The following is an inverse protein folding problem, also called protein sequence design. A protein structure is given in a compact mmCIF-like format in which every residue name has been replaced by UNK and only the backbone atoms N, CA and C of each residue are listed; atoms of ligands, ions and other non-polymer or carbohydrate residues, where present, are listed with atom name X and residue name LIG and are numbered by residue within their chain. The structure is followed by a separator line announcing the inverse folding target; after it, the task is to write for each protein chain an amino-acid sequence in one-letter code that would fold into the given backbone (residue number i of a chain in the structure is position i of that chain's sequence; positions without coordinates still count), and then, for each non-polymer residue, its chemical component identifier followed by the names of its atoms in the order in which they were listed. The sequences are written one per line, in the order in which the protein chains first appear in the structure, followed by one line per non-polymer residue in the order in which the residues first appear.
data_IF_510553594192
#
_entry.id   IF_510553594192
#
_cell.length_a   1.000
_cell.length_b   1.000
_cell.length_c   1.000
_cell.angle_alpha   90.00
_cell.angle_beta   90.00
_cell.angle_gamma   90.00
#
_symmetry.space_group_name_H-M   'P 1'
#
loop_
_entity.id
_entity.type
_entity.pdbx_description
1 polymer ?
#
# COMPACT_ATOMS: atom_id res chain seq x y z
N UNK A 1 -24.45 0.59 -23.25
CA UNK A 1 -24.04 1.39 -22.39
C UNK A 1 -22.57 0.71 -21.91
N UNK A 2 -23.09 -0.59 -22.18
CA UNK A 2 -21.72 -1.92 -21.69
C UNK A 2 -20.50 -1.66 -22.94
N UNK A 3 -21.00 -1.13 -23.76
CA UNK A 3 -19.97 -1.12 -25.45
C UNK A 3 -19.35 -0.12 -25.15
N UNK A 4 -19.37 1.34 -24.69
CA UNK A 4 -18.61 1.80 -24.69
C UNK A 4 -17.18 1.92 -23.66
N UNK A 5 -17.70 1.63 -22.43
CA UNK A 5 -16.50 1.29 -22.08
C UNK A 5 -15.60 -0.13 -22.06
N UNK A 6 -16.10 -1.10 -22.61
CA UNK A 6 -15.03 -1.84 -23.45
C UNK A 6 -14.17 -1.19 -24.83
N UNK A 7 -14.74 -0.28 -25.50
CA UNK A 7 -14.29 0.55 -26.21
C UNK A 7 -13.21 1.29 -25.74
N UNK A 8 -12.80 1.85 -24.60
CA UNK A 8 -12.35 2.62 -23.88
C UNK A 8 -11.18 1.50 -23.70
N UNK A 9 -10.87 0.58 -23.39
CA UNK A 9 -9.84 -0.49 -22.76
C UNK A 9 -9.60 -0.91 -24.04
N UNK A 10 -10.24 -1.42 -24.89
CA UNK A 10 -9.41 -1.31 -26.32
C UNK A 10 -8.60 -0.73 -26.77
N UNK A 11 -9.25 0.33 -26.58
CA UNK A 11 -8.95 1.89 -27.28
C UNK A 11 -7.06 2.30 -26.64
N UNK A 12 -7.04 1.84 -25.11
CA UNK A 12 -5.91 2.10 -24.58
C UNK A 12 -4.95 1.16 -24.84
N UNK A 13 -5.21 -0.45 -24.93
CA UNK A 13 -4.52 -1.10 -25.07
C UNK A 13 -3.64 -1.09 -26.95
N UNK A 14 -4.86 -0.44 -27.72
CA UNK A 14 -4.21 -0.28 -29.28
C UNK A 14 -2.83 0.37 -29.18
N UNK A 15 -3.55 2.05 -28.82
CA UNK A 15 -2.61 3.14 -28.10
C UNK A 15 -1.07 2.44 -27.41
N UNK A 16 -1.53 1.39 -26.87
CA UNK A 16 -0.07 1.02 -25.92
C UNK A 16 0.54 0.10 -26.69
N UNK A 17 -0.24 -0.85 -27.75
CA UNK A 17 0.66 -1.43 -28.38
C UNK A 17 1.34 -0.60 -29.92
N UNK A 18 1.22 0.59 -30.15
CA UNK A 18 1.31 1.53 -31.24
C UNK A 18 2.39 2.30 -30.73
N UNK A 19 2.56 2.43 -29.02
CA UNK A 19 3.79 3.32 -28.37
C UNK A 19 4.97 2.07 -28.43
N UNK A 20 4.42 1.33 -28.02
CA UNK A 20 5.83 0.20 -28.26
C UNK A 20 6.46 -0.32 -29.45
N UNK A 21 5.66 0.36 -30.55
CA UNK A 21 5.86 -0.11 -31.47
C UNK A 21 6.85 1.18 -32.53
N UNK A 22 6.30 1.82 -32.10
CA UNK A 22 7.35 3.38 -32.63
C UNK A 22 8.33 3.63 -31.47
N UNK A 23 8.60 3.27 -30.64
CA UNK A 23 9.67 3.09 -29.89
C UNK A 23 10.92 2.47 -30.63
N UNK A 24 10.56 1.21 -31.53
CA UNK A 24 11.66 0.61 -32.16
C UNK A 24 12.49 1.90 -33.28
N UNK A 25 11.61 2.75 -33.71
CA UNK A 25 11.94 4.01 -34.69
C UNK A 25 12.88 5.27 -33.68
N UNK A 26 12.83 5.30 -32.57
CA UNK A 26 13.43 6.25 -31.79
C UNK A 26 15.25 6.59 -32.17
N UNK A 27 15.42 8.21 -32.45
CA UNK A 27 16.38 7.95 -32.45
C UNK A 27 17.22 9.36 -31.22
N UNK A 28 15.97 10.11 -30.65
CA UNK A 28 16.16 11.38 -29.88
C UNK A 28 15.47 10.56 -28.39
N UNK A 29 15.74 11.33 -27.14
CA UNK A 29 15.49 11.42 -25.92
C UNK A 29 14.93 9.76 -25.72
N UNK A 30 15.78 9.12 -25.68
CA UNK A 30 15.68 7.47 -25.99
C UNK A 30 15.40 7.16 -24.11
N UNK A 31 16.07 8.21 -23.03
CA UNK A 31 15.27 7.74 -21.44
C UNK A 31 13.62 7.94 -21.58
N UNK A 32 13.43 9.05 -21.63
CA UNK A 32 12.17 9.37 -21.88
C UNK A 32 11.05 8.74 -22.44
N UNK A 33 11.18 8.37 -23.48
CA UNK A 33 10.94 7.52 -24.27
C UNK A 33 10.60 6.09 -23.51
N UNK A 34 11.47 5.61 -22.72
CA UNK A 34 11.91 4.64 -22.40
C UNK A 34 10.78 4.99 -20.75
N UNK A 35 10.85 5.63 -20.30
CA UNK A 35 10.13 6.15 -19.16
C UNK A 35 8.91 6.01 -19.44
N UNK A 36 8.12 6.70 -20.65
CA UNK A 36 6.45 6.47 -21.03
C UNK A 36 6.57 4.85 -21.50
N UNK A 37 7.44 4.18 -21.92
CA UNK A 37 7.34 2.60 -22.60
C UNK A 37 7.14 2.04 -20.94
N UNK A 38 8.10 2.03 -20.22
CA UNK A 38 7.60 1.44 -18.73
C UNK A 38 6.18 2.20 -17.98
N UNK A 39 6.12 3.41 -18.28
CA UNK A 39 4.31 3.50 -17.77
C UNK A 39 3.14 3.12 -18.49
N UNK A 40 3.28 2.70 -19.82
CA UNK A 40 2.42 1.85 -20.70
C UNK A 40 2.11 0.93 -20.56
N UNK A 41 3.24 -0.17 -20.28
CA UNK A 41 3.10 -1.35 -19.47
C UNK A 41 2.65 -1.40 -18.36
N UNK A 42 3.06 -0.83 -17.41
CA UNK A 42 1.51 -0.58 -15.84
C UNK A 42 0.64 -0.14 -16.39
N UNK A 43 0.28 1.06 -16.70
CA UNK A 43 -1.38 1.14 -17.19
C UNK A 43 -2.15 -0.18 -17.94
N UNK A 44 -1.02 -0.62 -18.78
CA UNK A 44 -1.57 -1.93 -19.31
C UNK A 44 -2.05 -3.03 -18.44
N UNK A 45 -1.03 -3.64 -17.56
CA UNK A 45 -1.06 -4.37 -16.44
C UNK A 45 -1.98 -4.28 -15.48
N UNK A 46 -2.61 -3.19 -15.16
CA UNK A 46 -3.83 -2.66 -14.62
C UNK A 46 -4.70 -2.82 -15.01
N UNK A 47 -5.31 -2.38 -16.08
CA UNK A 47 -6.41 -2.48 -17.56
C UNK A 47 -6.83 -3.85 -17.32
N UNK A 48 -5.65 -4.99 -17.88
CA UNK A 48 -5.66 -6.39 -17.98
C UNK A 48 -6.09 -7.15 -16.48
N UNK A 49 -6.16 -6.46 -15.24
CA UNK A 49 -6.54 -6.41 -13.83
C UNK A 49 -7.60 -5.92 -13.57
N UNK A 50 -8.71 -5.36 -14.73
CA UNK A 50 -10.32 -4.61 -14.33
C UNK A 50 -10.65 -6.21 -15.08
N UNK A 51 -11.55 -6.56 -14.77
CA UNK A 51 -12.56 -8.17 -14.69
C UNK A 51 -13.62 -7.41 -16.02
N UNK A 52 -13.70 -8.04 -17.46
CA UNK A 52 -14.42 -7.12 -18.10
C UNK A 52 -15.98 -7.48 -17.68
N UNK A 53 -15.99 -8.11 -16.56
CA UNK A 53 -17.30 -8.62 -15.88
C UNK A 53 -17.98 -7.33 -14.76
N UNK A 54 -17.05 -6.36 -14.75
CA UNK A 54 -17.26 -5.55 -13.53
C UNK A 54 -18.40 -4.84 -13.75
N UNK A 55 -19.83 -4.43 -12.56
CA UNK A 55 -20.47 -3.45 -12.82
C UNK A 55 -19.58 -1.93 -12.11
N UNK A 56 -18.87 -2.40 -12.06
CA UNK A 56 -17.55 -1.29 -11.98
C UNK A 56 -17.29 -0.63 -13.57
N UNK A 57 -17.56 -1.22 -14.20
CA UNK A 57 -17.06 -0.69 -15.75
C UNK A 57 -18.18 0.36 -16.02
N UNK A 58 -19.10 0.28 -15.67
CA UNK A 58 -20.60 0.52 -16.36
C UNK A 58 -20.80 2.09 -15.66
N UNK A 59 -20.03 2.53 -14.42
CA UNK A 59 -19.83 3.53 -13.65
C UNK A 59 -19.14 4.63 -14.34
N UNK A 60 -20.29 5.88 -14.47
CA UNK A 60 -20.08 6.83 -15.35
C UNK A 60 -18.55 7.37 -15.10
N UNK A 61 -18.33 7.48 -13.64
CA UNK A 61 -17.27 8.08 -13.11
C UNK A 61 -15.48 7.51 -13.76
N UNK A 62 -15.50 6.09 -13.71
CA UNK A 62 -14.68 5.14 -14.18
C UNK A 62 -14.50 5.26 -15.83
N UNK A 63 -15.58 5.06 -16.69
CA UNK A 63 -15.56 5.73 -18.09
C UNK A 63 -15.03 7.06 -18.25
N UNK A 64 -15.27 8.16 -18.09
CA UNK A 64 -14.55 9.54 -17.85
C UNK A 64 -13.15 9.13 -17.98
N UNK A 65 -12.48 8.64 -16.54
CA UNK A 65 -11.60 8.58 -16.08
C UNK A 65 -10.17 7.67 -17.68
N UNK A 66 -11.38 6.50 -17.85
CA UNK A 66 -11.01 5.97 -18.93
C UNK A 66 -10.40 6.52 -20.17
N UNK A 67 -11.56 7.31 -20.85
CA UNK A 67 -11.58 8.25 -21.69
C UNK A 67 -10.18 9.07 -21.31
N UNK A 68 -9.91 9.98 -20.24
CA UNK A 68 -9.22 10.54 -20.17
C UNK A 68 -7.86 9.92 -19.82
N UNK A 69 -7.51 9.38 -19.53
CA UNK A 69 -6.56 7.99 -19.82
C UNK A 69 -5.99 7.68 -21.27
N UNK A 70 -6.96 7.37 -21.57
CA UNK A 70 -6.63 7.09 -23.39
C UNK A 70 -6.19 8.37 -24.29
N UNK A 71 -6.64 9.66 -23.80
CA UNK A 71 -6.34 10.87 -24.18
C UNK A 71 -5.07 11.38 -24.39
N UNK A 72 -4.83 10.81 -22.70
CA UNK A 72 -3.32 11.55 -22.36
C UNK A 72 -2.01 10.40 -22.76
N UNK A 73 -2.78 9.12 -22.84
CA UNK A 73 -2.12 7.90 -24.21
C UNK A 73 -1.82 8.23 -25.54
N UNK A 74 -2.75 8.70 -26.05
CA UNK A 74 -2.47 9.10 -27.21
C UNK A 74 -1.52 10.71 -27.69
N UNK A 75 -1.48 11.53 -26.80
CA UNK A 75 -0.67 12.71 -26.82
C UNK A 75 0.66 11.67 -26.71
N UNK A 76 1.04 11.09 -25.81
CA UNK A 76 2.27 10.43 -25.57
C UNK A 76 2.59 9.75 -27.03
N UNK A 77 1.83 8.90 -27.75
CA UNK A 77 1.97 8.60 -28.75
C UNK A 77 2.53 9.57 -30.20
N UNK A 78 1.69 10.58 -29.87
CA UNK A 78 1.94 11.73 -30.48
C UNK A 78 3.58 12.44 -30.63
N UNK A 79 4.27 12.63 -29.21
CA UNK A 79 5.30 13.29 -28.49
C UNK A 79 6.32 12.15 -28.89
N UNK A 80 6.03 10.43 -28.95
CA UNK A 80 7.03 9.36 -29.27
C UNK A 80 6.98 9.50 -30.57
N UNK A 81 6.43 9.72 -31.59
CA UNK A 81 6.58 9.54 -32.78
C UNK A 81 7.13 10.95 -33.29
N UNK A 82 6.99 11.90 -32.93
CA UNK A 82 7.78 13.11 -33.16
C UNK A 82 9.48 13.32 -32.78
N UNK A 83 9.49 12.44 -31.75
CA UNK A 83 11.44 12.25 -31.43
C UNK A 83 12.11 11.70 -32.29
N UNK A 84 11.64 11.11 -33.81
CA UNK A 84 12.13 10.68 -34.80
C UNK A 84 12.69 11.68 -35.76
N UNK A 85 12.57 12.95 -35.31
CA UNK A 85 12.98 14.60 -35.99
C UNK A 85 13.21 15.59 -35.14
N UNK A 86 12.74 15.06 -33.53
CA UNK A 86 13.03 16.32 -32.81
C UNK A 86 12.81 16.03 -31.22
N UNK A 87 13.28 17.16 -30.50
CA UNK A 87 13.50 16.69 -29.36
C UNK A 87 12.49 17.36 -28.68
N UNK A 88 11.94 16.13 -27.63
CA UNK A 88 10.32 16.38 -27.06
C UNK A 88 10.58 16.31 -25.73
N UNK A 89 11.78 15.88 -24.79
CA UNK A 89 12.05 16.06 -23.27
C UNK A 89 10.75 16.18 -22.41
N UNK A 90 10.31 17.36 -22.83
CA UNK A 90 9.48 18.49 -21.73
C UNK A 90 8.21 17.82 -22.08
N UNK A 91 7.93 17.61 -23.30
CA UNK A 91 6.66 17.49 -23.61
C UNK A 91 6.22 15.80 -23.41
N UNK A 92 6.97 14.98 -23.22
CA UNK A 92 7.29 13.40 -22.83
C UNK A 92 7.08 13.33 -20.87
N UNK A 93 8.25 14.36 -20.74
CA UNK A 93 7.77 14.64 -18.77
C UNK A 93 6.61 15.02 -18.63
N UNK A 94 6.12 15.89 -19.11
CA UNK A 94 5.08 16.43 -18.60
C UNK A 94 3.63 15.45 -19.04
N UNK A 95 3.71 14.75 -20.02
CA UNK A 95 2.70 13.65 -20.26
C UNK A 95 2.84 12.68 -19.63
N UNK A 96 4.46 11.97 -19.40
CA UNK A 96 4.25 10.79 -18.22
C UNK A 96 3.40 11.29 -16.93
N UNK A 97 3.94 12.92 -16.62
CA UNK A 97 3.17 12.81 -15.39
C UNK A 97 1.77 13.28 -15.49
N UNK A 98 1.20 13.18 -16.34
CA UNK A 98 -0.27 13.58 -16.63
C UNK A 98 -0.80 11.94 -17.05
N UNK A 99 -0.02 10.58 -16.99
CA UNK A 99 -0.88 9.58 -16.71
C UNK A 99 -0.36 8.60 -15.86
N UNK A 100 0.60 9.37 -15.11
CA UNK A 100 0.51 9.18 -13.64
C UNK A 100 -0.42 9.39 -12.54
N UNK A 101 -0.90 11.23 -12.97
CA UNK A 101 -1.84 11.39 -11.86
C UNK A 101 -3.50 10.69 -12.51
N UNK A 102 -3.64 10.54 -13.67
CA UNK A 102 -4.44 9.81 -13.74
C UNK A 102 -5.01 8.67 -13.17
N UNK A 103 -3.47 7.63 -13.21
CA UNK A 103 -3.25 6.59 -12.74
C UNK A 103 -3.85 6.34 -11.00
N UNK A 104 -3.63 8.02 -10.16
CA UNK A 104 -4.04 8.18 -9.20
C UNK A 104 -5.31 8.39 -8.92
N UNK A 105 -6.24 9.35 -9.92
CA UNK A 105 -7.26 9.67 -9.96
C UNK A 105 -8.54 8.63 -10.37
N UNK A 106 -8.28 7.82 -11.54
CA UNK A 106 -8.58 6.67 -11.94
C UNK A 106 -9.32 5.25 -10.99
N UNK A 107 -8.65 5.55 -9.60
CA UNK A 107 -8.71 4.89 -8.56
C UNK A 107 -9.46 5.52 -7.36
N UNK A 108 -9.49 6.47 -7.64
CA UNK A 108 -10.69 7.43 -6.38
C UNK A 108 -11.70 7.16 -6.86
N UNK A 109 -11.96 6.87 -7.97
CA UNK A 109 -13.80 6.78 -8.83
C UNK A 109 -13.94 5.51 -8.05
N UNK A 110 -12.82 4.30 -8.04
CA UNK A 110 -13.55 2.83 -7.78
C UNK A 110 -13.83 2.54 -5.99
N UNK A 111 -13.43 3.84 -5.28
CA UNK A 111 -13.80 3.75 -3.98
C UNK A 111 -14.53 4.60 -3.79
N UNK A 112 -15.81 5.28 -4.44
CA UNK A 112 -16.94 5.12 -4.51
C UNK A 112 -17.74 4.56 -4.34
N UNK A 113 -17.43 3.45 -4.81
CA UNK A 113 -18.45 2.36 -5.28
C UNK A 113 -18.31 1.53 -3.99
N UNK A 114 -16.99 1.05 -3.60
CA UNK A 114 -16.91 0.08 -2.32
C UNK A 114 -17.81 0.49 -1.53
N UNK A 115 -17.96 1.81 -1.04
CA UNK A 115 -18.98 2.36 0.33
C UNK A 115 -20.67 2.27 0.21
N UNK A 116 -21.05 1.19 -0.85
CA UNK A 116 -22.35 1.13 -0.91
C UNK A 116 -22.61 -0.37 -0.88
N UNK A 117 -21.80 -0.96 0.16
CA UNK A 117 -22.07 -2.39 0.28
C UNK A 117 -21.31 -3.36 1.80
N UNK A 118 -22.32 -2.54 2.81
CA UNK A 118 -21.79 -3.23 4.30
C UNK A 118 -23.60 -2.73 5.56
N UNK A 119 -24.30 -3.70 5.00
CA UNK A 119 -25.54 -4.01 6.20
C UNK A 119 -25.20 -5.23 6.86
N UNK A 120 -25.29 -5.30 8.35
CA UNK A 120 -24.99 -6.61 9.31
C UNK A 120 -24.30 -7.76 8.94
N UNK A 121 -23.64 -7.77 10.37
CA UNK A 121 -24.28 -8.39 11.46
C UNK A 121 -23.72 -8.12 13.14
N UNK A 122 -24.82 -8.71 13.62
CA UNK A 122 -24.51 -8.35 15.16
C UNK A 122 -23.96 -9.97 15.76
N UNK A 123 -23.46 -9.84 16.47
CA UNK A 123 -23.07 -10.62 18.09
C UNK A 123 -22.76 -12.16 18.04
N UNK A 124 -22.18 -12.64 18.61
CA UNK A 124 -21.61 -13.69 20.00
C UNK A 124 -20.92 -13.48 20.26
N UNK A 125 -20.55 -13.87 21.29
CA UNK A 125 -19.25 -14.48 22.37
C UNK A 125 -19.78 -15.90 22.51
N UNK A 126 -18.68 -16.66 22.44
CA UNK A 126 -18.34 -17.76 23.12
C UNK A 126 -16.58 -18.57 22.78
N UNK A 127 -16.29 -19.56 24.18
CA UNK A 127 -15.34 -19.47 24.75
C UNK A 127 -14.26 -20.16 24.27
N UNK A 128 -13.20 -20.19 25.11
CA UNK A 128 -11.95 -20.44 25.36
C UNK A 128 -11.90 -21.88 25.77
N UNK A 129 -10.80 -22.60 24.53
CA UNK A 129 -10.78 -24.23 24.78
C UNK A 129 -9.63 -24.43 23.49
N UNK A 130 -8.76 -25.45 23.91
CA UNK A 130 -7.50 -25.64 23.96
C UNK A 130 -6.62 -26.14 22.29
N UNK A 131 -5.29 -25.95 22.13
CA UNK A 131 -4.40 -25.98 21.29
C UNK A 131 -3.55 -27.32 20.81
N UNK A 132 -4.39 -28.27 19.89
CA UNK A 132 -3.52 -29.19 19.71
C UNK A 132 -2.01 -29.05 19.27
N UNK A 133 -1.14 -29.67 19.92
CA UNK A 133 -0.31 -30.63 19.95
C UNK A 133 0.54 -31.23 19.02
N UNK A 134 1.21 -30.10 18.04
CA UNK A 134 2.13 -31.28 17.31
C UNK A 134 3.48 -30.89 17.37
N UNK A 135 4.64 -31.88 16.62
CA UNK A 135 5.87 -31.24 17.37
C UNK A 135 6.62 -31.22 15.82
N UNK A 136 7.27 -29.88 16.32
CA UNK A 136 7.88 -29.16 15.03
C UNK A 136 8.96 -29.95 14.59
N UNK A 137 8.67 -29.84 13.02
CA UNK A 137 9.77 -30.33 11.69
C UNK A 137 10.88 -29.46 11.49
N UNK A 138 11.89 -29.63 11.09
CA UNK A 138 12.88 -29.19 10.56
C UNK A 138 12.71 -29.64 9.25
N UNK A 139 12.73 -28.98 7.67
CA UNK A 139 12.65 -29.10 6.26
C UNK A 139 13.90 -28.60 5.87
N UNK A 140 14.48 -28.74 4.67
CA UNK A 140 14.79 -27.79 3.87
C UNK A 140 13.99 -27.47 2.56
N UNK A 141 14.09 -26.10 2.64
CA UNK A 141 12.92 -25.57 1.41
C UNK A 141 13.97 -24.80 0.05
N UNK A 142 14.20 -25.45 -0.63
CA UNK A 142 14.93 -25.32 -1.61
C UNK A 142 16.68 -24.71 -1.56
N UNK A 143 17.08 -25.98 -0.85
CA UNK A 143 18.36 -25.62 -0.73
C UNK A 143 19.17 -24.91 0.64
N UNK A 144 17.81 -24.23 0.89
CA UNK A 144 17.41 -23.20 2.15
C UNK A 144 17.37 -23.66 3.81
N UNK A 145 18.37 -24.30 4.55
CA UNK A 145 18.10 -24.02 5.79
C UNK A 145 17.33 -23.03 6.62
N UNK A 146 15.92 -23.12 6.87
CA UNK A 146 15.37 -22.36 7.87
C UNK A 146 15.80 -22.32 9.37
N UNK A 147 16.20 -21.67 9.81
CA UNK A 147 16.40 -21.23 10.51
C UNK A 147 15.56 -21.35 12.43
N UNK A 148 14.13 -21.38 11.43
CA UNK A 148 13.10 -21.35 12.65
C UNK A 148 12.37 -22.51 12.59
N UNK A 149 11.75 -23.07 13.43
CA UNK A 149 11.13 -24.35 13.53
C UNK A 149 9.67 -24.24 13.41
N UNK A 150 8.88 -24.02 12.57
CA UNK A 150 7.48 -23.54 12.13
C UNK A 150 6.80 -25.12 11.99
N UNK A 151 5.56 -24.59 12.11
CA UNK A 151 5.08 -26.30 12.15
C UNK A 151 4.05 -26.30 10.51
N UNK A 152 4.47 -27.49 10.19
CA UNK A 152 3.78 -27.80 9.01
C UNK A 152 1.96 -28.03 9.57
N UNK A 153 0.95 -27.93 8.71
CA UNK A 153 -0.33 -28.15 8.82
C UNK A 153 -0.64 -29.05 7.34
N UNK A 154 -1.45 -29.80 7.51
CA UNK A 154 -2.34 -30.27 6.17
C UNK A 154 -3.36 -29.79 6.29
N UNK A 155 -4.26 -29.48 5.36
CA UNK A 155 -5.37 -28.79 4.92
C UNK A 155 -6.23 -29.28 6.20
N UNK A 156 -6.76 -30.78 6.44
CA UNK A 156 -7.46 -31.27 7.55
C UNK A 156 -7.21 -30.62 8.97
N UNK A 157 -6.43 -30.57 8.94
CA UNK A 157 -5.69 -29.47 10.18
C UNK A 157 -6.51 -28.47 10.30
N UNK A 158 -5.78 -28.07 9.25
CA UNK A 158 -6.76 -26.34 8.82
C UNK A 158 -7.84 -26.20 8.99
N UNK A 159 -8.63 -26.95 8.26
CA UNK A 159 -10.38 -27.11 8.36
C UNK A 159 -10.79 -27.55 9.54
N UNK A 160 -10.10 -28.56 10.71
CA UNK A 160 -10.52 -28.60 11.52
C UNK A 160 -10.47 -27.83 12.90
N UNK A 161 -8.98 -26.52 12.74
CA UNK A 161 -8.55 -25.35 13.54
C UNK A 161 -9.77 -24.10 13.40
N UNK A 162 -10.07 -24.04 11.94
CA UNK A 162 -10.88 -23.30 11.30
C UNK A 162 -12.45 -23.22 11.32
N UNK A 163 -13.26 -24.21 11.79
CA UNK A 163 -14.84 -25.20 11.35
C UNK A 163 -14.94 -24.70 10.12
N UNK A 164 -14.07 -25.35 9.39
CA UNK A 164 -14.40 -25.45 7.73
C UNK A 164 -14.24 -23.87 7.12
N UNK A 165 -13.02 -23.18 7.64
CA UNK A 165 -13.34 -21.92 7.70
C UNK A 165 -14.67 -20.83 7.28
N UNK A 166 -15.21 -21.36 8.38
CA UNK A 166 -16.38 -20.40 8.86
C UNK A 166 -16.23 -19.08 8.50
N UNK A 167 -17.00 -18.41 8.25
CA UNK A 167 -16.99 -17.05 8.10
C UNK A 167 -17.01 -16.39 9.56
N UNK A 168 -17.96 -16.96 10.49
CA UNK A 168 -17.27 -16.39 11.98
C UNK A 168 -15.80 -16.59 12.71
N UNK A 169 -15.45 -17.07 12.17
CA UNK A 169 -13.60 -17.03 12.33
C UNK A 169 -12.91 -15.75 11.42
N UNK A 170 -13.34 -15.70 10.79
CA UNK A 170 -12.59 -14.82 10.04
C UNK A 170 -12.39 -13.02 11.03
N UNK A 171 -10.52 -13.11 11.46
CA UNK A 171 -10.05 -11.99 12.10
C UNK A 171 -10.10 -10.67 11.06
N UNK A 172 -10.35 -10.91 9.86
CA UNK A 172 -9.69 -10.13 9.00
C UNK A 172 -9.69 -10.52 7.24
N UNK A 173 -9.73 -9.62 6.18
CA UNK A 173 -9.66 -10.00 5.00
C UNK A 173 -8.77 -9.19 4.18
N UNK A 174 -7.59 -10.25 3.97
CA UNK A 174 -6.06 -9.37 3.21
C UNK A 174 -6.87 -9.51 1.42
N UNK A 175 -5.92 -8.95 1.23
CA UNK A 175 -5.91 -8.59 0.03
C UNK A 175 -6.50 -9.55 -1.33
N UNK A 176 -5.36 -10.79 -0.91
CA UNK A 176 -5.00 -12.07 -1.84
C UNK A 176 -5.67 -13.39 -1.15
N UNK A 177 -6.67 -13.56 -2.16
CA UNK A 177 -7.13 -15.57 -2.24
C UNK A 177 -7.67 -15.62 -3.37
N UNK A 178 -7.10 -16.42 -4.34
CA UNK A 178 -7.31 -17.65 -4.83
C UNK A 178 -5.52 -17.42 -5.58
N UNK A 179 -5.49 -18.75 -5.25
CA UNK A 179 -3.71 -18.83 -6.05
C UNK A 179 -3.85 -20.35 -6.85
N UNK A 180 -2.86 -19.88 -8.31
CA UNK A 180 -2.21 -20.80 -8.98
C UNK A 180 -0.40 -21.03 -8.57
N UNK A 181 -0.24 -21.95 -9.19
CA UNK A 181 1.42 -22.05 -9.41
C UNK A 181 2.29 -21.03 -9.95
N UNK A 182 2.72 -19.76 -8.85
CA UNK A 182 3.56 -18.61 -9.37
C UNK A 182 5.00 -18.52 -8.18
N UNK A 183 6.22 -18.82 -8.69
CA UNK A 183 7.50 -18.57 -7.93
C UNK A 183 7.57 -17.45 -6.43
N UNK A 184 6.74 -16.16 -6.66
CA UNK A 184 6.70 -15.09 -6.01
C UNK A 184 5.97 -15.29 -5.01
N UNK A 185 5.12 -16.12 -4.53
CA UNK A 185 4.73 -16.72 -3.17
C UNK A 185 5.27 -17.48 -2.59
N UNK A 186 6.12 -18.09 -2.76
CA UNK A 186 7.54 -18.95 -1.96
C UNK A 186 8.14 -17.57 -1.69
N UNK A 187 9.03 -16.86 -2.70
CA UNK A 187 9.82 -15.73 -2.21
C UNK A 187 9.13 -14.50 -0.60
N UNK A 188 7.97 -14.96 -0.71
CA UNK A 188 7.12 -13.87 -0.19
C UNK A 188 6.89 -14.60 1.48
N UNK A 189 6.68 -16.26 1.03
CA UNK A 189 6.84 -17.09 2.63
C UNK A 189 8.13 -16.88 3.51
N UNK A 190 9.18 -17.19 2.42
CA UNK A 190 10.48 -17.02 2.71
C UNK A 190 10.84 -15.86 3.49
N UNK A 191 10.60 -14.54 2.81
CA UNK A 191 10.70 -13.60 3.68
C UNK A 191 9.95 -13.56 5.12
N UNK A 192 9.02 -13.78 4.92
CA UNK A 192 7.83 -13.55 6.45
C UNK A 192 8.44 -14.73 7.19
N UNK A 193 8.74 -16.25 6.67
CA UNK A 193 9.04 -17.17 7.98
C UNK A 193 10.59 -16.63 8.54
N UNK A 194 11.44 -15.97 8.18
CA UNK A 194 12.69 -15.84 8.37
C UNK A 194 12.29 -14.01 9.35
N UNK A 195 11.42 -13.42 9.31
CA UNK A 195 11.15 -11.97 9.96
C UNK A 195 10.92 -12.18 11.71
N UNK A 196 12.03 -11.79 12.81
CA UNK A 196 11.37 -11.80 13.89
C UNK A 196 11.81 -10.72 14.89
N UNK A 197 10.36 -10.31 14.83
CA UNK A 197 10.22 -8.73 15.59
C UNK A 197 8.78 -8.58 15.91
N UNK A 198 8.84 -7.88 17.44
CA UNK A 198 7.91 -7.61 18.55
C UNK A 198 6.50 -6.76 17.35
N UNK A 199 6.97 -5.78 16.44
CA UNK A 199 6.09 -5.30 15.95
C UNK A 199 5.87 -5.86 14.38
N UNK A 200 6.26 -6.90 14.03
CA UNK A 200 5.78 -7.92 12.72
C UNK A 200 5.35 -9.21 12.81
N UNK A 201 4.22 -9.47 12.36
CA UNK A 201 3.19 -10.38 12.68
C UNK A 201 4.07 -12.00 12.73
N UNK A 202 4.18 -12.54 13.12
CA UNK A 202 4.95 -13.82 13.58
C UNK A 202 4.12 -15.16 12.81
N UNK A 203 4.42 -15.69 11.79
CA UNK A 203 3.63 -17.21 11.14
C UNK A 203 3.72 -17.98 12.49
N UNK A 204 2.58 -18.96 12.48
CA UNK A 204 2.90 -20.28 13.65
C UNK A 204 3.47 -21.24 12.53
N UNK A 205 2.51 -21.25 11.16
CA UNK A 205 3.15 -22.38 10.29
C UNK A 205 2.55 -21.94 9.03
N UNK A 206 2.75 -22.98 7.61
CA UNK A 206 2.40 -22.86 6.65
C UNK A 206 1.90 -24.16 5.66
N UNK A 207 0.96 -24.35 4.99
CA UNK A 207 0.62 -25.51 4.26
C UNK A 207 0.91 -25.34 2.50
N UNK A 208 1.23 -26.23 2.09
CA UNK A 208 1.59 -26.08 0.54
C UNK A 208 0.21 -26.24 -0.01
N UNK A 209 -1.05 -27.33 0.65
CA UNK A 209 -2.02 -27.32 -0.29
C UNK A 209 -2.81 -26.19 0.08
N UNK A 210 -2.63 -25.32 0.21
CA UNK A 210 -3.36 -23.91 0.97
C UNK A 210 -2.12 -22.39 1.33
N UNK A 211 -1.59 -22.07 0.47
CA UNK A 211 -0.44 -21.13 0.81
C UNK A 211 -1.51 -20.62 1.90
N UNK A 212 -1.41 -20.40 3.28
CA UNK A 212 -2.19 -20.04 4.54
C UNK A 212 -1.16 -20.00 5.44
N UNK A 213 -0.76 -18.81 5.77
CA UNK A 213 0.18 -18.29 6.98
C UNK A 213 -0.71 -18.67 8.61
N UNK A 214 -0.61 -19.80 9.13
CA UNK A 214 -1.02 -19.46 10.27
C UNK A 214 -0.79 -18.82 10.86
N UNK A 215 -1.48 -17.19 12.05
CA UNK A 215 -1.02 -16.85 12.85
C UNK A 215 -1.73 -17.23 14.24
N UNK A 216 -1.28 -17.15 15.14
CA UNK A 216 -1.79 -17.21 16.38
C UNK A 216 -2.41 -16.21 16.85
N UNK A 217 -3.40 -16.64 16.57
CA UNK A 217 -4.84 -15.05 17.35
C UNK A 217 -5.59 -16.09 18.49
N UNK A 218 -4.96 -15.58 19.88
CA UNK A 218 -6.20 -16.05 20.80
C UNK A 218 -6.76 -15.18 21.32
N UNK A 219 -7.76 -14.64 20.24
CA UNK A 219 -8.83 -13.58 19.96
C UNK A 219 -7.99 -12.11 20.89
N UNK A 220 -6.34 -12.11 20.73
CA UNK A 220 -5.87 -11.27 20.81
C UNK A 220 -5.73 -9.59 19.42
N UNK A 221 -5.50 -10.53 18.42
CA UNK A 221 -5.70 -8.96 17.77
C UNK A 221 -6.90 -8.86 16.96
N UNK A 222 -7.21 -7.13 17.00
CA UNK A 222 -8.30 -6.82 16.10
C UNK A 222 -7.67 -6.35 14.63
N UNK A 223 -8.10 -6.83 13.51
CA UNK A 223 -8.38 -5.94 12.15
C UNK A 223 -9.83 -4.95 12.30
N UNK A 224 -9.60 -4.09 11.78
CA UNK A 224 -10.93 -3.35 11.20
C UNK A 224 -11.29 -2.89 10.28
N UNK A 225 -12.12 -2.69 9.04
CA UNK A 225 -12.09 -1.85 7.91
C UNK A 225 -11.23 -0.41 7.54
N UNK A 226 -10.63 0.55 6.90
CA UNK A 226 -9.68 1.29 7.41
C UNK A 226 -10.29 2.43 7.53
N UNK A 227 -11.30 2.54 7.33
CA UNK A 227 -12.93 3.93 8.11
C UNK A 227 -12.98 3.85 9.65
N UNK A 228 -13.04 2.35 10.20
CA UNK A 228 -13.43 2.00 11.23
C UNK A 228 -11.73 1.30 11.74
N UNK A 229 -10.86 1.60 11.64
CA UNK A 229 -9.69 0.96 12.02
C UNK A 229 -9.43 2.04 13.04
N UNK A 230 -9.59 3.29 12.88
CA UNK A 230 -9.16 4.45 13.96
C UNK A 230 -10.03 4.83 14.69
N UNK A 231 -11.23 3.60 14.88
CA UNK A 231 -12.63 4.37 15.28
C UNK A 231 -12.66 5.00 16.45
N UNK A 232 -13.83 5.96 16.38
CA UNK A 232 -13.74 6.97 17.74
C UNK A 232 -13.45 6.63 19.20
N UNK A 233 -12.81 5.43 19.35
CA UNK A 233 -12.61 5.18 20.73
C UNK A 233 -10.84 4.99 21.21
N UNK A 234 -10.58 5.53 20.21
CA UNK A 234 -8.62 5.17 20.78
C UNK A 234 -8.20 6.78 20.89
N UNK A 235 -7.61 6.82 21.77
CA UNK A 235 -6.97 7.98 22.70
C UNK A 235 -5.86 8.35 21.48
N UNK A 236 -5.10 9.41 21.56
CA UNK A 236 -3.76 9.95 20.88
C UNK A 236 -2.97 8.59 21.35
N UNK A 237 -2.43 8.91 22.59
CA UNK A 237 -1.57 8.01 23.32
C UNK A 237 -1.78 6.53 22.45
N UNK A 238 -2.39 6.29 22.30
CA UNK A 238 -2.57 4.64 21.92
C UNK A 238 -2.33 4.60 20.79
N UNK A 239 -2.79 5.65 19.94
CA UNK A 239 -2.35 5.94 18.09
C UNK A 239 -0.79 6.19 17.95
N UNK A 240 -0.80 7.06 18.76
CA UNK A 240 1.10 7.42 18.76
C UNK A 240 1.70 5.83 19.40
N UNK A 241 1.39 5.22 20.39
CA UNK A 241 2.55 4.25 20.33
C UNK A 241 2.03 2.85 19.35
N UNK A 242 0.93 3.37 18.43
CA UNK A 242 0.98 2.36 17.43
C UNK A 242 1.61 3.36 16.07
N UNK A 243 1.98 3.94 16.08
CA UNK A 243 2.56 4.94 15.42
C UNK A 243 4.30 4.65 15.33
N UNK A 244 4.29 4.42 16.42
CA UNK A 244 5.68 4.29 16.50
C UNK A 244 5.89 2.55 16.44
N UNK A 245 5.36 2.00 17.32
CA UNK A 245 5.13 0.69 16.46
C UNK A 245 5.21 0.22 15.22
N UNK A 246 4.40 0.54 14.07
CA UNK A 246 4.81 0.45 12.85
C UNK A 246 5.94 1.14 12.32
N UNK A 247 6.47 2.46 13.12
CA UNK A 247 7.70 2.60 12.49
C UNK A 247 9.20 1.96 13.12
N UNK A 248 8.76 0.96 14.27
CA UNK A 248 9.76 0.11 14.66
C UNK A 248 9.83 -0.94 13.72
N UNK A 249 8.58 -1.55 13.27
CA UNK A 249 8.70 -2.66 12.57
C UNK A 249 9.23 -2.53 11.56
N UNK A 250 8.62 -0.86 10.45
CA UNK A 250 9.37 -0.99 8.96
C UNK A 250 11.21 -0.80 9.14
N UNK A 251 11.32 0.08 10.16
CA UNK A 251 12.95 0.65 10.13
C UNK A 251 13.61 -1.40 10.64
N UNK A 252 13.32 -2.28 10.88
CA UNK A 252 13.96 -3.67 11.31
C UNK A 252 13.71 -4.35 9.89
N UNK A 253 12.18 -4.35 8.79
CA UNK A 253 12.25 -4.47 7.78
C UNK A 253 13.61 -3.87 6.75
N UNK A 254 13.83 -2.78 6.73
CA UNK A 254 14.90 -2.05 6.29
C UNK A 254 15.93 -2.40 6.88
N UNK A 255 16.37 -2.68 7.48
CA UNK A 255 17.72 -3.16 8.30
C UNK A 255 17.89 -4.71 8.04
N UNK A 256 16.63 -5.48 7.54
CA UNK A 256 16.89 -6.80 7.00
C UNK A 256 17.20 -7.08 5.32
N UNK A 257 16.81 -5.51 4.47
CA UNK A 257 16.66 -5.68 3.34
C UNK A 257 15.15 -5.79 2.48
N UNK A 258 14.31 -5.69 3.36
CA UNK A 258 12.91 -6.70 3.21
C UNK A 258 12.08 -5.54 2.74
N UNK A 259 11.21 -5.06 1.92
CA UNK A 259 10.49 -3.88 1.29
C UNK A 259 8.81 -4.84 1.50
N UNK A 260 8.39 -3.95 2.23
CA UNK A 260 6.70 -4.50 2.59
C UNK A 260 6.10 -3.97 1.47
N UNK A 261 6.20 -3.56 0.68
CA UNK A 261 5.07 -2.83 -0.45
C UNK A 261 3.84 -2.38 -0.75
N UNK A 262 3.09 -3.16 0.93
CA UNK A 262 1.76 -2.82 0.82
C UNK A 262 1.25 -2.58 2.06
N UNK A 263 2.29 -1.75 2.54
CA UNK A 263 1.62 -1.11 3.90
C UNK A 263 0.89 0.03 3.98
N UNK A 264 -0.93 -0.33 4.60
CA UNK A 264 -1.44 0.24 4.92
C UNK A 264 -2.86 0.00 6.21
N UNK A 265 -3.42 0.88 6.77
CA UNK A 265 -4.02 0.59 8.06
C UNK A 265 -4.39 -0.94 8.09
N UNK A 266 -5.46 -1.70 6.87
CA UNK A 266 -6.21 -2.99 6.77
C UNK A 266 -4.94 -4.35 7.10
N UNK A 267 -3.32 -3.60 7.22
CA UNK A 267 -2.39 -4.72 7.09
C UNK A 267 -1.46 -4.58 8.36
N UNK A 268 -2.02 -3.68 9.32
CA UNK A 268 -1.80 -3.56 10.82
C UNK A 268 -2.56 -4.07 11.87
N UNK A 269 -1.91 -4.87 12.35
CA UNK A 269 -2.87 -5.43 13.70
C UNK A 269 -2.33 -5.18 14.75
N UNK A 270 -3.56 -4.81 15.59
CA UNK A 270 -3.37 -4.28 16.67
C UNK A 270 -3.66 -5.89 17.88
N UNK A 271 -2.98 -5.72 18.78
CA UNK A 271 -3.02 -6.85 20.10
C UNK A 271 -3.76 -5.97 20.92
N UNK A 272 -3.81 -6.95 22.29
CA UNK A 272 -4.55 -6.41 23.17
C UNK A 272 -3.75 -5.10 24.16
N UNK A 273 -2.58 -5.22 24.08
CA UNK A 273 -2.15 -4.01 25.02
C UNK A 273 -1.93 -2.88 23.53
N UNK A 274 -2.80 -2.34 22.48
CA UNK A 274 -2.42 -1.64 21.74
C UNK A 274 -0.93 -2.30 20.46
N UNK A 275 -0.28 -3.04 20.79
CA UNK A 275 0.80 -3.00 19.90
C UNK A 275 0.81 -2.93 18.61
N UNK A 276 1.09 -2.21 17.84
CA UNK A 276 0.96 -2.84 16.16
C UNK A 276 1.87 -3.80 15.63
N UNK A 277 1.38 -4.27 14.94
CA UNK A 277 1.95 -6.12 13.99
C UNK A 277 1.85 -5.41 12.88
N UNK A 278 2.61 -5.44 11.56
CA UNK A 278 2.72 -5.39 10.26
C UNK A 278 2.45 -7.01 9.90
N UNK A 279 1.30 -7.15 9.06
CA UNK A 279 0.98 -8.06 7.93
C UNK A 279 0.61 -8.41 6.52
N UNK A 280 0.26 -9.00 6.28
CA UNK A 280 0.61 -9.00 4.75
C UNK A 280 2.14 -8.74 4.11
N UNK A 281 2.51 -9.91 3.78
CA UNK A 281 4.05 -9.83 2.96
C UNK A 281 3.86 -10.50 1.66
N UNK A 282 2.30 -10.79 1.23
CA UNK A 282 2.48 -10.86 -0.24
C UNK A 282 2.70 -10.26 -1.21
N UNK A 283 3.22 -9.62 -1.13
CA UNK A 283 4.28 -8.67 -2.64
C UNK A 283 5.26 -8.09 -1.90
N UNK A 284 6.05 -8.62 -0.97
CA UNK A 284 7.24 -8.21 -0.10
C UNK A 284 8.33 -8.53 -0.91
N UNK A 285 9.32 -7.23 -1.14
CA UNK A 285 10.70 -8.26 -1.95
C UNK A 285 11.39 -7.78 -1.38
N UNK A 286 12.86 -8.72 -1.08
CA UNK A 286 13.85 -8.62 -0.75
C UNK A 286 15.10 -8.02 -2.05
N UNK A 287 15.66 -6.72 -1.14
CA UNK A 287 16.79 -6.03 -2.08
C UNK A 287 17.92 -6.87 -1.69
N UNK A 288 18.45 -7.38 -3.23
CA UNK A 288 19.86 -8.30 -3.00
C UNK A 288 21.05 -7.49 -2.04
N UNK A 289 21.75 -8.16 -1.69
CA UNK A 289 23.29 -7.45 -1.00
C UNK A 289 24.22 -6.74 -1.81
N UNK A 290 23.95 -5.17 -1.33
CA UNK A 290 24.49 -4.18 -1.95
C UNK A 290 23.76 -3.40 -2.93
N UNK A 291 22.12 -4.18 -3.41
CA UNK A 291 21.10 -3.67 -4.16
C UNK A 291 20.49 -1.88 -2.86
N UNK A 292 20.19 -0.41 -3.34
CA UNK A 292 19.43 -0.10 -2.98
C UNK A 292 17.58 -0.06 -3.09
N UNK A 293 17.95 -0.36 -4.64
CA UNK A 293 16.51 -0.05 -5.38
C UNK A 293 16.52 -0.85 -6.36
N UNK A 294 15.09 -1.58 -6.52
CA UNK A 294 14.83 -2.53 -8.01
C UNK A 294 13.63 -2.04 -9.15
N UNK A 295 13.99 -1.96 -10.08
CA UNK A 295 13.00 -1.93 -10.94
C UNK A 295 12.21 -2.93 -11.63
N UNK A 296 10.82 -2.39 -11.85
CA UNK A 296 9.62 -3.26 -11.84
C UNK A 296 9.00 -3.02 -12.90
N UNK A 297 8.47 -3.27 -14.07
CA UNK A 297 6.99 -3.15 -15.60
C UNK A 297 5.57 -3.48 -14.52
N UNK A 298 5.98 -3.53 -13.22
CA UNK A 298 4.36 -3.88 -12.67
C UNK A 298 3.79 -3.10 -11.69
N UNK A 299 3.17 -2.74 -11.43
CA UNK A 299 2.74 -2.07 -10.17
C UNK A 299 2.46 -3.11 -8.84
N UNK A 300 3.00 -3.41 -7.59
CA UNK A 300 2.52 -3.79 -6.71
C UNK A 300 2.28 -2.81 -5.34
N UNK A 301 1.57 -3.68 -4.53
CA UNK A 301 1.07 -2.35 -3.21
C UNK A 301 -0.10 -2.28 -3.93
N UNK A 302 -1.05 -1.58 -2.62
CA UNK A 302 -2.33 -0.99 -2.72
C UNK A 302 -2.52 0.70 -3.21
N UNK A 303 -3.00 0.39 -4.81
CA UNK A 303 -2.87 1.39 -5.94
C UNK A 303 -4.10 2.82 -4.97
N UNK A 304 -5.32 1.95 -4.16
CA UNK A 304 -6.00 2.76 -4.06
C UNK A 304 -6.27 3.31 -2.77
N UNK A 305 -6.23 4.92 -3.19
CA UNK A 305 -6.33 5.70 -1.60
C UNK A 305 -4.66 6.44 -1.64
N UNK A 306 -3.85 5.97 -2.46
CA UNK A 306 -3.03 6.58 -2.78
C UNK A 306 -1.23 6.25 -2.04
N UNK A 307 -1.29 4.78 -1.26
CA UNK A 307 -0.35 4.86 -0.43
C UNK A 307 1.00 4.17 -1.35
N UNK A 308 0.98 4.59 -2.65
CA UNK A 308 2.28 3.82 -3.53
C UNK A 308 2.48 5.25 -3.86
N UNK A 309 4.34 5.29 -3.87
CA UNK A 309 4.87 6.42 -3.97
C UNK A 309 5.17 6.70 -5.10
N UNK A 310 5.14 7.89 -5.98
CA UNK A 310 5.20 8.39 -6.95
C UNK A 310 6.17 7.60 -8.11
N UNK A 311 7.43 7.79 -7.24
CA UNK A 311 8.55 6.80 -8.35
C UNK A 311 8.02 5.66 -8.90
N UNK A 312 6.97 4.45 -8.16
CA UNK A 312 6.84 3.64 -8.25
C UNK A 312 5.92 3.54 -9.59
N UNK A 313 4.64 4.45 -9.46
CA UNK A 313 3.71 4.66 -10.22
C UNK A 313 4.21 5.21 -12.03
N UNK A 314 5.48 6.36 -11.89
CA UNK A 314 6.27 7.13 -13.04
C UNK A 314 7.44 6.02 -13.18
N UNK A 315 8.04 5.21 -12.33
CA UNK A 315 9.24 4.86 -13.22
C UNK A 315 9.56 3.09 -12.84
N UNK A 316 8.40 2.60 -11.75
CA UNK A 316 8.47 1.68 -11.55
C UNK A 316 10.05 1.31 -10.19
N UNK A 317 10.33 1.86 -9.72
CA UNK A 317 11.19 2.09 -8.39
C UNK A 317 10.82 1.31 -7.66
N UNK A 318 10.94 0.26 -6.89
CA UNK A 318 11.02 0.06 -5.42
C UNK A 318 12.14 -0.30 -4.46
N UNK A 319 12.00 0.53 -3.12
CA UNK A 319 13.14 0.94 -2.68
C UNK A 319 12.34 1.13 -0.99
N UNK A 320 13.39 0.96 0.16
CA UNK A 320 12.79 1.47 1.38
C UNK A 320 12.15 2.23 1.30
N UNK A 321 12.06 3.77 0.54
CA UNK A 321 11.70 4.96 0.32
C UNK A 321 10.07 4.88 0.23
N UNK A 322 9.71 3.91 -0.76
CA UNK A 322 8.44 3.49 -1.21
C UNK A 322 7.60 2.89 0.31
N UNK A 323 8.21 2.52 1.28
CA UNK A 323 7.77 1.73 2.61
C UNK A 323 7.70 3.35 3.48
N UNK A 324 8.31 4.09 3.65
CA UNK A 324 8.44 5.64 3.87
C UNK A 324 7.05 6.13 3.87
N UNK A 325 6.94 6.70 2.23
CA UNK A 325 5.76 6.87 1.92
C UNK A 325 4.73 6.65 2.26
N UNK A 326 4.23 5.29 2.06
CA UNK A 326 3.30 4.49 2.41
C UNK A 326 2.97 4.50 4.29
N UNK A 327 4.00 4.69 4.67
CA UNK A 327 4.32 5.24 6.14
C UNK A 327 3.50 6.79 6.47
N UNK A 328 3.69 7.44 6.01
CA UNK A 328 3.64 9.10 5.95
C UNK A 328 2.10 8.97 5.37
N UNK A 329 1.65 8.06 4.63
CA UNK A 329 -0.23 8.33 4.00
C UNK A 329 -1.07 7.65 5.62
N UNK A 330 -0.09 6.40 5.72
CA UNK A 330 -1.00 5.96 7.04
C UNK A 330 -1.01 6.45 8.40
N UNK A 331 0.25 7.58 8.82
CA UNK A 331 0.24 8.28 9.75
C UNK A 331 -0.82 9.97 9.28
N UNK A 332 -0.86 10.51 8.31
CA UNK A 332 -1.39 11.76 7.82
C UNK A 332 -2.93 11.33 8.02
N UNK A 333 -3.52 10.47 7.22
CA UNK A 333 -4.57 9.38 8.05
C UNK A 333 -4.86 8.60 9.31
N UNK A 334 -4.18 8.58 9.85
CA UNK A 334 -4.72 8.30 11.45
C UNK A 334 -4.87 9.58 12.54
N UNK A 335 -4.03 10.79 11.59
CA UNK A 335 -4.32 11.99 12.56
C UNK A 335 -5.69 12.47 11.67
N UNK A 336 -5.46 12.41 10.74
CA UNK A 336 -7.54 13.12 10.02
C UNK A 336 -8.46 12.59 10.58
N UNK A 337 -8.25 11.26 11.05
CA UNK A 337 -9.57 10.78 11.39
C UNK A 337 -9.76 11.15 13.05
N UNK A 338 -8.81 12.06 13.88
CA UNK A 338 -9.34 12.80 15.34
C UNK A 338 -10.10 14.01 14.39
N UNK A 339 -10.51 14.49 13.25
CA UNK A 339 -10.64 15.83 13.20
C UNK A 339 -12.20 15.81 12.92
N UNK A 340 -12.59 17.14 13.25
CA UNK A 340 -14.36 16.99 13.92
C UNK A 340 -14.84 17.70 12.33
N UNK A 341 -13.98 18.28 11.29
CA UNK A 341 -14.57 18.73 10.16
C UNK A 341 -15.57 17.73 9.18
N UNK A 342 -16.24 18.74 8.40
CA UNK A 342 -17.65 17.98 7.12
C UNK A 342 -16.97 17.16 6.05
N UNK A 343 -15.62 17.67 6.11
CA UNK A 343 -15.39 17.28 4.10
C UNK A 343 -14.50 15.57 4.16
N UNK A 344 -15.33 14.69 4.06
CA UNK A 344 -14.31 13.29 4.31
C UNK A 344 -13.73 13.31 2.81
N UNK A 345 -13.73 13.59 1.85
CA UNK A 345 -13.23 13.05 0.37
C UNK A 345 -11.70 13.53 0.60
N UNK A 346 -11.25 14.51 1.12
CA UNK A 346 -10.05 15.75 1.22
C UNK A 346 -9.14 14.89 2.52
N UNK A 347 -9.75 14.53 3.48
CA UNK A 347 -9.14 14.10 4.59
C UNK A 347 -7.86 13.26 4.38
N UNK A 348 -6.25 12.91 5.30
CA UNK A 348 -5.83 12.30 5.59
C UNK A 348 -5.00 12.73 3.77
N UNK A 349 -5.14 13.53 3.07
CA UNK A 349 -4.18 14.03 1.72
C UNK A 349 -2.88 14.79 2.53
N UNK A 350 -1.69 14.51 1.74
CA UNK A 350 -0.56 15.34 2.07
C UNK A 350 -1.24 17.01 1.65
N UNK A 351 -1.98 17.01 1.14
CA UNK A 351 -2.48 18.63 0.71
C UNK A 351 -3.29 19.09 2.19
N UNK A 352 -4.43 18.49 2.61
CA UNK A 352 -4.97 18.76 3.76
C UNK A 352 -3.84 18.71 5.08
N UNK A 353 -2.89 18.00 4.98
CA UNK A 353 -1.90 17.92 5.85
C UNK A 353 -1.36 19.36 6.15
N UNK A 354 -1.11 19.64 4.78
CA UNK A 354 -0.10 20.94 4.61
C UNK A 354 -0.82 22.24 5.05
N UNK A 355 -1.96 22.58 4.86
CA UNK A 355 -2.85 23.09 5.36
C UNK A 355 -3.28 23.25 7.14
N UNK A 356 -3.68 22.05 7.43
CA UNK A 356 -3.39 21.78 8.89
C UNK A 356 -2.59 21.83 9.91
N UNK A 357 -1.31 21.48 9.13
CA UNK A 357 -0.30 21.90 10.36
C UNK A 357 -0.22 23.34 10.54
N UNK A 358 -0.42 24.64 10.10
CA UNK A 358 -0.48 25.51 10.00
C UNK A 358 -1.67 26.43 11.29
N UNK A 359 -2.44 25.81 11.05
CA UNK A 359 -3.79 25.57 11.91
C UNK A 359 -4.02 24.81 13.13
N UNK A 360 -3.20 24.03 13.24
CA UNK A 360 -3.39 23.05 14.37
C UNK A 360 -3.83 23.69 15.58
N UNK A 361 -4.96 24.38 15.40
CA UNK A 361 -5.77 24.97 16.79
C UNK A 361 -6.94 23.68 17.03
N UNK A 362 -7.28 23.62 18.67
CA UNK A 362 -8.26 22.98 19.19
C UNK A 362 -9.74 22.64 18.55
N UNK A 363 -9.90 23.55 17.29
CA UNK A 363 -11.13 23.45 16.75
C UNK A 363 -10.83 22.38 15.93
N UNK A 364 -9.99 22.05 15.04
CA UNK A 364 -9.74 20.75 14.44
C UNK A 364 -10.28 19.73 14.77
N UNK A 365 -9.76 19.25 16.06
CA UNK A 365 -9.39 18.28 16.62
C UNK A 365 -10.40 17.63 17.66
N UNK A 366 -11.48 16.42 17.41
CA UNK A 366 -11.99 15.65 18.72
C UNK A 366 -11.34 16.06 19.90
N UNK A 367 -11.65 16.53 20.95
CA UNK A 367 -11.40 16.58 22.44
C UNK A 367 -11.35 15.22 22.95
N UNK A 368 -12.32 15.09 22.77
CA UNK A 368 -12.48 13.29 23.74
C UNK A 368 -11.27 12.48 23.22
N UNK A 369 -10.20 12.60 22.08
CA UNK A 369 -9.31 11.91 21.55
C UNK A 369 -8.30 12.29 21.59
N UNK A 370 -7.88 13.48 22.12
CA UNK A 370 -6.69 14.16 22.17
C UNK A 370 -6.72 15.68 23.59
N UNK A 371 -5.56 15.56 24.26
CA UNK A 371 -5.81 16.89 25.13
C UNK A 371 -4.29 18.06 24.57
N UNK A 372 -4.59 19.12 24.97
CA UNK A 372 -4.17 20.21 24.91
C UNK A 372 -2.57 20.02 24.92
N UNK A 373 -2.14 19.18 25.53
CA UNK A 373 -0.38 19.19 25.77
C UNK A 373 0.01 17.96 24.71
N UNK A 374 -0.80 16.91 23.65
CA UNK A 374 -0.71 16.54 22.67
C UNK A 374 -0.94 17.04 21.61
N UNK A 375 -1.22 18.28 21.49
CA UNK A 375 -1.24 18.87 20.56
C UNK A 375 0.54 19.30 19.65
N UNK A 376 1.40 19.75 20.32
CA UNK A 376 2.57 19.52 19.89
C UNK A 376 3.01 18.06 19.30
N UNK A 377 2.44 17.38 20.00
CA UNK A 377 2.93 15.63 19.50
C UNK A 377 2.37 15.52 18.05
N UNK A 378 0.96 16.13 18.07
CA UNK A 378 0.04 15.54 17.18
C UNK A 378 0.67 16.72 15.76
N UNK A 379 1.20 18.06 15.67
CA UNK A 379 1.60 18.60 14.68
C UNK A 379 3.14 18.28 14.70
N UNK A 380 3.69 17.43 15.53
CA UNK A 380 4.68 17.32 14.88
C UNK A 380 5.03 15.57 14.57
N UNK A 381 4.12 15.01 14.27
CA UNK A 381 4.05 13.64 13.46
C UNK A 381 3.15 14.44 12.21
N UNK A 382 2.21 15.11 12.10
CA UNK A 382 1.80 15.73 11.03
C UNK A 382 2.76 15.99 10.05
N UNK A 383 3.83 17.03 10.45
CA UNK A 383 5.18 17.54 9.67
C UNK A 383 6.13 16.40 9.64
N UNK A 384 6.44 15.10 10.04
CA UNK A 384 7.27 13.86 9.85
C UNK A 384 6.21 13.25 9.11
N UNK A 385 4.82 12.82 8.76
CA UNK A 385 3.72 12.09 7.89
C UNK A 385 4.29 13.06 6.51
N UNK A 386 4.19 14.77 6.45
CA UNK A 386 4.73 15.46 5.50
C UNK A 386 5.88 14.54 4.50
N UNK A 387 7.09 15.40 5.43
CA UNK A 387 8.48 15.01 5.06
C UNK A 387 8.41 13.40 4.47
N UNK A 388 7.48 11.96 4.79
CA UNK A 388 7.43 11.01 4.36
C UNK A 388 7.16 10.99 3.30
N UNK A 389 5.94 12.01 2.56
CA UNK A 389 5.41 11.98 1.57
C UNK A 389 5.82 12.83 0.21
N UNK A 390 7.27 13.42 0.47
CA UNK A 390 7.94 14.46 0.00
C UNK A 390 8.17 13.27 -1.54
N UNK A 391 7.46 14.53 -2.62
CA UNK A 391 7.40 13.78 -4.05
C UNK A 391 9.01 13.03 -4.58
N UNK A 392 9.95 13.95 -4.35
CA UNK A 392 11.44 13.07 -4.54
C UNK A 392 11.92 12.31 -3.37
N UNK A 393 11.55 10.76 -3.59
CA UNK A 393 12.33 9.86 -2.87
C UNK A 393 13.53 9.92 -1.96
N UNK A 394 14.57 11.40 -2.17
CA UNK A 394 15.37 11.51 -1.89
C UNK A 394 15.43 12.15 -0.58
N UNK A 395 14.62 13.12 -0.34
CA UNK A 395 14.04 14.06 0.37
C UNK A 395 13.68 13.65 1.23
N UNK A 396 12.94 12.17 1.50
CA UNK A 396 12.13 11.32 2.74
C UNK A 396 13.22 10.65 3.29
N UNK A 397 12.88 11.07 4.62
CA UNK A 397 13.66 10.46 5.68
C UNK A 397 13.88 8.93 5.76
N UNK A 398 14.76 7.89 6.12
CA UNK A 398 15.03 6.87 6.81
C UNK A 398 13.99 6.48 7.56
N UNK A 399 13.54 5.16 8.14
CA UNK A 399 13.02 5.08 8.73
C UNK A 399 13.33 5.10 10.68
N UNK A 400 14.79 4.68 10.47
CA UNK A 400 15.85 5.50 11.42
C UNK A 400 15.20 6.52 11.88
N UNK A 401 15.32 7.73 10.75
CA UNK A 401 15.05 9.04 11.23
C UNK A 401 14.12 9.50 11.98
N UNK A 402 13.27 8.82 10.96
CA UNK A 402 11.52 8.87 11.73
C UNK A 402 11.32 8.71 12.90
N UNK A 403 12.03 7.35 13.75
CA UNK A 403 11.97 6.81 15.06
C UNK A 403 12.18 7.88 15.68
N UNK A 404 14.14 8.59 15.18
CA UNK A 404 14.49 9.20 16.07
C UNK A 404 13.70 10.90 15.97
N UNK A 405 12.85 11.25 15.16
CA UNK A 405 12.33 12.25 14.97
C UNK A 405 10.94 12.22 15.94
N UNK A 406 10.09 10.98 15.71
CA UNK A 406 8.80 10.95 16.74
C UNK A 406 9.43 10.36 18.40
N UNK A 407 10.49 10.28 18.49
CA UNK A 407 11.03 10.44 19.86
C UNK A 407 11.72 11.33 20.43
N UNK A 408 11.49 12.47 19.67
CA UNK A 408 12.03 14.09 19.98
C UNK A 408 13.71 13.59 20.07
N UNK A 409 14.25 12.96 19.51
CA UNK A 409 15.91 12.88 19.69
C UNK A 409 16.88 13.68 18.60
N UNK A 410 15.74 13.56 17.38
CA UNK A 410 16.14 14.67 16.23
C UNK A 410 15.06 15.45 15.67
N UNK A 411 15.63 16.81 15.46
CA UNK A 411 14.69 17.96 15.04
C UNK A 411 14.42 17.68 13.91
N UNK A 412 13.05 18.24 13.26
CA UNK A 412 12.57 18.29 12.24
C UNK A 412 13.57 19.09 10.68
N UNK A 413 13.80 18.65 9.54
CA UNK A 413 14.19 19.31 8.78
C UNK A 413 13.23 20.35 8.16
N UNK A 414 13.59 21.47 7.47
CA UNK A 414 12.17 22.46 6.55
C UNK A 414 11.57 21.52 6.08
N UNK A 415 10.37 21.41 6.27
CA UNK A 415 9.45 21.02 4.58
C UNK A 415 9.08 21.25 3.23
N UNK A 416 9.03 21.00 2.47
CA UNK A 416 9.35 21.60 1.19
C UNK A 416 7.36 21.21 1.14
N UNK A 417 6.90 22.33 -0.20
CA UNK A 417 5.35 22.80 -0.58
C UNK A 417 5.27 21.39 -1.28
N UNK A 418 3.94 20.55 -0.94
CA UNK A 418 4.05 18.97 -1.62
C UNK A 418 3.26 20.03 -3.03
N UNK A 419 3.25 18.91 -3.78
CA UNK A 419 3.04 19.46 -5.23
C UNK A 419 1.80 19.53 -5.54
N UNK A 420 0.93 20.44 -5.89
CA UNK A 420 -0.82 20.48 -5.99
C UNK A 420 -1.52 21.41 -4.91
N UNK A 421 -0.47 21.92 -4.06
CA UNK A 421 -1.16 22.69 -2.88
C UNK A 421 -0.78 24.49 -3.31
#
# INVERSE_FOLDING_TARGET
MADIALGSVEKIVKIALKIKEAMQTVKQNEKECRDIQRCVARVSALIKRLDETTETMKDKVMRDALEDMAESLQRALEFVTECQTGDMAKELSRVQDDIVRKLQLGNFATNVQTTIMVSNIQASGAPDHPSPTTQPRREVIDGRESKACYLYHCLQQLKGATRDFSEENIIGRGGSATVYKQDSLYDAINIFIDLNHKNILRPLGYSHEIVMVLVSNNGKYISAPEERFWTRLINWSSRFKVIQGIAQGLHYLHEKGVLHLDLKPSNILLDSHMNARINDFGVAKMLDHGDVEICVNFLVGTLSRGYIAPEHLSHGVLSAKNDVYAFGITLLRTISTMCISEHPGARGSAAWAWEARVAVRMELFDLSLCDKSQLIQIKRCMEIGLLCVETDRTDRPTMEEVLAMLNGEKGLPALKRPFGV
#
